data_IF_228517791342
#
_entry.id   IF_228517791342
#
_cell.length_a   1.000
_cell.length_b   1.000
_cell.length_c   1.000
_cell.angle_alpha   90.00
_cell.angle_beta   90.00
_cell.angle_gamma   90.00
#
_symmetry.space_group_name_H-M   'P 1'
#
loop_
_entity.id
_entity.type
_entity.pdbx_description
1 polymer ?
#
# COMPACT_ATOMS: atom_id res chain seq x y z
N UNK A 1 9.09 1.53 -38.23
CA UNK A 1 10.35 2.30 -37.81
C UNK A 1 9.95 2.43 -36.06
N UNK A 2 9.74 3.05 -35.50
CA UNK A 2 8.83 3.30 -34.07
C UNK A 2 8.97 2.05 -33.59
N UNK A 3 8.75 0.90 -33.89
CA UNK A 3 8.28 -0.40 -33.05
C UNK A 3 9.51 -1.05 -32.75
N UNK A 4 10.50 -0.90 -33.73
CA UNK A 4 12.13 -1.15 -33.25
C UNK A 4 12.81 -0.56 -32.45
N UNK A 5 12.51 1.13 -32.74
CA UNK A 5 13.48 1.64 -31.82
C UNK A 5 12.68 1.58 -30.52
N UNK A 6 11.82 1.62 -30.36
CA UNK A 6 10.61 1.27 -28.82
C UNK A 6 11.55 -0.08 -28.06
N UNK A 7 11.43 -0.77 -29.05
CA UNK A 7 11.80 -2.00 -28.96
C UNK A 7 13.19 -2.51 -28.25
N UNK A 8 14.26 -1.38 -28.62
CA UNK A 8 15.51 -1.08 -28.68
C UNK A 8 16.07 -0.23 -26.94
N UNK A 9 14.93 0.79 -27.07
CA UNK A 9 14.95 1.63 -25.96
C UNK A 9 14.48 0.20 -24.79
N UNK A 10 13.76 -0.39 -25.08
CA UNK A 10 13.59 -1.20 -23.54
C UNK A 10 14.40 -2.42 -23.66
N UNK A 11 14.85 -3.15 -24.16
CA UNK A 11 16.40 -3.68 -24.02
C UNK A 11 17.22 -2.69 -23.38
N UNK A 12 17.49 -1.43 -23.63
CA UNK A 12 18.37 -0.98 -23.09
C UNK A 12 18.14 -0.65 -21.63
N UNK A 13 16.97 -0.20 -21.37
CA UNK A 13 16.24 -0.12 -19.70
C UNK A 13 16.23 -1.35 -18.87
N UNK A 14 16.48 -2.30 -19.67
CA UNK A 14 16.66 -3.22 -18.48
C UNK A 14 18.52 -3.51 -17.85
N UNK A 15 18.96 -2.54 -18.30
CA UNK A 15 20.27 -2.26 -17.87
C UNK A 15 20.81 -1.12 -16.90
N UNK A 16 20.93 -1.41 -15.42
CA UNK A 16 20.84 -0.69 -14.51
C UNK A 16 22.10 0.60 -14.74
N UNK A 17 22.82 0.11 -15.15
CA UNK A 17 24.01 1.28 -15.66
C UNK A 17 23.46 2.64 -16.49
N UNK A 18 22.94 2.02 -17.71
CA UNK A 18 21.57 2.82 -18.73
C UNK A 18 20.62 3.71 -18.35
N UNK A 19 19.88 3.03 -17.04
CA UNK A 19 18.82 3.82 -17.51
C UNK A 19 18.95 5.37 -16.90
N UNK A 20 19.67 5.61 -15.93
CA UNK A 20 19.86 7.25 -15.42
C UNK A 20 20.41 7.50 -17.10
N UNK A 21 21.03 7.72 -17.73
CA UNK A 21 20.99 7.89 -19.20
C UNK A 21 19.78 8.38 -20.48
N UNK A 22 19.47 7.16 -20.30
CA UNK A 22 17.86 6.85 -20.83
C UNK A 22 17.00 7.63 -20.80
N UNK A 23 17.20 7.81 -18.93
CA UNK A 23 16.06 9.08 -18.93
C UNK A 23 16.05 10.25 -19.46
N UNK A 24 17.13 10.63 -19.01
CA UNK A 24 17.92 11.99 -19.29
C UNK A 24 18.06 12.00 -20.72
N UNK A 25 17.48 11.06 -21.65
CA UNK A 25 17.74 11.35 -22.96
C UNK A 25 16.92 11.17 -24.14
N UNK A 26 15.63 10.13 -23.31
CA UNK A 26 14.64 9.41 -23.99
C UNK A 26 13.07 9.71 -23.42
N UNK A 27 13.36 9.77 -22.21
CA UNK A 27 11.81 9.91 -21.75
C UNK A 27 10.77 11.02 -22.24
N UNK A 28 11.49 12.52 -22.78
CA UNK A 28 10.69 13.32 -23.54
C UNK A 28 10.55 13.33 -24.73
N UNK A 29 10.97 12.72 -25.49
CA UNK A 29 10.95 12.16 -26.97
C UNK A 29 9.50 10.74 -26.47
N UNK A 30 10.08 9.85 -25.69
CA UNK A 30 9.10 8.43 -25.69
C UNK A 30 7.69 9.21 -25.30
N UNK A 31 7.66 10.30 -24.07
CA UNK A 31 6.61 10.32 -24.14
C UNK A 31 5.39 11.53 -24.85
N UNK A 32 6.41 12.56 -25.50
CA UNK A 32 5.84 13.57 -25.81
C UNK A 32 5.56 12.72 -27.53
N UNK A 33 6.19 12.19 -27.94
CA UNK A 33 6.42 11.94 -29.61
C UNK A 33 5.61 10.22 -29.55
N UNK A 34 5.42 9.64 -28.87
CA UNK A 34 4.62 8.35 -28.33
C UNK A 34 3.50 8.09 -27.46
N UNK A 35 4.41 8.14 -26.42
CA UNK A 35 3.00 7.42 -25.15
C UNK A 35 1.45 8.67 -25.18
N UNK A 36 1.89 9.98 -25.49
CA UNK A 36 1.05 11.08 -25.27
C UNK A 36 -0.06 10.63 -26.72
N UNK A 37 0.40 10.76 -28.25
CA UNK A 37 -0.06 10.31 -28.85
C UNK A 37 -1.11 9.10 -29.01
N UNK A 38 -0.72 8.08 -28.56
CA UNK A 38 -1.07 6.75 -28.48
C UNK A 38 -2.45 6.86 -27.75
N UNK A 39 -1.87 7.22 -26.21
CA UNK A 39 -3.08 7.35 -25.15
C UNK A 39 -4.53 8.81 -26.01
N UNK A 40 -4.05 9.43 -26.58
CA UNK A 40 -5.14 10.05 -27.38
C UNK A 40 -5.74 9.77 -28.56
N UNK A 41 -5.77 8.27 -28.85
CA UNK A 41 -6.17 7.78 -29.99
C UNK A 41 -6.61 6.73 -29.84
N UNK A 42 -6.90 5.77 -28.28
CA UNK A 42 -8.00 4.82 -28.39
C UNK A 42 -9.01 4.29 -29.46
N UNK A 43 -9.52 3.17 -29.37
CA UNK A 43 -8.92 1.70 -29.53
C UNK A 43 -7.22 2.27 -30.36
N UNK A 44 -6.65 1.51 -29.88
CA UNK A 44 -5.05 1.32 -30.55
C UNK A 44 -5.14 -0.09 -31.57
N UNK A 45 -4.69 0.44 -33.13
CA UNK A 45 -4.68 -0.88 -33.46
C UNK A 45 -3.23 -1.71 -33.52
N UNK A 46 -3.10 -2.79 -33.37
CA UNK A 46 -2.34 -3.96 -33.19
C UNK A 46 -1.03 -3.10 -33.53
N UNK A 47 -0.29 -2.73 -34.23
CA UNK A 47 0.92 -1.95 -34.12
C UNK A 47 1.20 -0.97 -33.41
N UNK A 48 0.39 -0.17 -32.98
CA UNK A 48 0.16 0.93 -31.59
C UNK A 48 0.23 0.58 -30.53
N UNK A 49 -0.30 -0.89 -30.33
CA UNK A 49 -0.48 -1.40 -28.98
C UNK A 49 1.18 -2.39 -28.90
N UNK A 50 1.78 -3.08 -30.08
CA UNK A 50 3.54 -2.92 -29.67
C UNK A 50 4.21 -2.10 -29.75
N UNK A 51 3.45 -0.84 -30.13
CA UNK A 51 4.45 0.38 -29.67
C UNK A 51 4.44 1.00 -28.11
N UNK A 52 3.21 0.74 -28.29
CA UNK A 52 2.76 1.65 -26.64
C UNK A 52 3.11 0.28 -25.48
N UNK A 53 3.17 -0.92 -26.08
CA UNK A 53 3.83 -1.86 -25.16
C UNK A 53 5.51 -1.95 -25.10
N UNK A 54 6.09 -1.68 -25.77
CA UNK A 54 7.88 -1.80 -25.88
C UNK A 54 7.71 -0.37 -24.97
N UNK A 55 7.16 0.84 -25.44
CA UNK A 55 6.88 2.35 -24.87
C UNK A 55 6.78 1.85 -23.31
N UNK A 56 5.94 1.36 -22.96
CA UNK A 56 5.61 1.17 -21.85
C UNK A 56 6.29 0.17 -20.66
N UNK A 57 6.85 -0.57 -21.55
CA UNK A 57 8.01 -1.17 -20.62
C UNK A 57 9.31 -0.81 -20.65
N UNK A 58 9.77 -0.27 -21.29
CA UNK A 58 10.63 1.39 -21.06
C UNK A 58 10.20 2.04 -19.98
N UNK A 59 9.46 2.13 -20.11
CA UNK A 59 9.16 3.44 -18.73
C UNK A 59 9.22 2.85 -17.35
N UNK A 60 8.50 1.58 -17.35
CA UNK A 60 8.51 0.71 -16.66
C UNK A 60 10.00 0.48 -15.98
N UNK A 61 10.53 0.01 -16.55
CA UNK A 61 12.05 -0.29 -16.05
C UNK A 61 13.03 0.87 -15.75
N UNK A 62 12.88 2.31 -16.27
CA UNK A 62 12.72 3.65 -16.15
C UNK A 62 12.98 3.60 -14.72
N UNK A 63 11.48 3.73 -13.84
CA UNK A 63 10.82 4.11 -12.88
C UNK A 63 11.32 3.34 -11.80
N UNK A 64 11.89 2.45 -12.10
CA UNK A 64 12.64 1.44 -11.05
C UNK A 64 14.20 2.18 -10.49
N UNK A 65 14.21 2.99 -11.25
CA UNK A 65 15.72 3.30 -10.55
C UNK A 65 15.94 4.02 -9.37
N UNK A 66 16.09 5.46 -8.89
CA UNK A 66 16.27 6.04 -7.71
C UNK A 66 15.57 7.56 -7.85
N UNK A 67 15.21 8.03 -6.56
CA UNK A 67 14.49 8.87 -6.79
C UNK A 67 14.36 9.83 -7.93
N UNK A 68 15.47 10.79 -8.50
CA UNK A 68 16.25 11.31 -9.38
C UNK A 68 15.20 11.08 -10.42
N UNK A 69 15.38 9.66 -10.89
CA UNK A 69 14.56 9.71 -12.31
C UNK A 69 13.38 9.23 -11.55
N UNK A 70 12.57 9.14 -10.71
CA UNK A 70 11.15 9.29 -10.19
C UNK A 70 10.73 10.52 -10.43
N UNK A 71 11.36 11.02 -9.92
CA UNK A 71 11.15 12.52 -9.73
C UNK A 71 11.01 13.27 -11.07
N UNK A 72 11.95 13.01 -11.89
CA UNK A 72 12.00 13.57 -13.26
C UNK A 72 10.78 12.81 -14.13
N UNK A 73 10.33 11.46 -14.01
CA UNK A 73 9.17 11.10 -14.43
C UNK A 73 7.66 11.87 -13.78
N UNK A 74 7.43 11.63 -12.55
CA UNK A 74 6.40 12.44 -12.41
C UNK A 74 6.41 14.39 -12.91
N UNK A 75 7.73 14.57 -13.24
CA UNK A 75 7.54 16.24 -13.50
C UNK A 75 7.26 16.30 -15.02
N UNK A 76 7.30 15.40 -15.43
CA UNK A 76 7.11 14.84 -17.05
C UNK A 76 6.12 15.17 -17.30
N UNK A 77 5.60 16.15 -17.95
CA UNK A 77 4.56 16.84 -18.43
C UNK A 77 3.61 15.84 -19.63
N UNK A 78 2.25 15.09 -19.24
CA UNK A 78 1.59 14.22 -20.17
C UNK A 78 1.80 12.68 -19.69
N UNK A 79 3.24 12.51 -18.73
CA UNK A 79 3.50 10.91 -18.46
C UNK A 79 2.54 10.49 -17.55
N UNK A 80 2.31 10.94 -16.78
CA UNK A 80 1.21 10.03 -15.67
C UNK A 80 -0.26 10.36 -15.85
N UNK A 81 -0.55 11.27 -16.82
CA UNK A 81 -1.79 11.90 -17.71
C UNK A 81 -2.17 10.58 -18.48
N UNK A 82 -1.60 10.53 -19.47
CA UNK A 82 -1.46 9.47 -20.53
C UNK A 82 -1.65 7.77 -19.95
N UNK A 83 -0.53 7.83 -18.89
CA UNK A 83 -0.75 6.22 -18.28
C UNK A 83 -2.02 6.05 -17.18
N UNK A 84 -3.06 7.37 -16.85
CA UNK A 84 -4.32 7.30 -15.98
C UNK A 84 -5.29 7.27 -16.89
N UNK A 85 -4.92 7.60 -18.48
CA UNK A 85 -6.18 7.65 -19.50
C UNK A 85 -5.87 5.83 -20.34
N UNK A 86 -5.23 5.58 -20.65
CA UNK A 86 -5.08 3.85 -20.84
C UNK A 86 -5.68 3.06 -20.08
N UNK A 87 -5.27 3.42 -18.13
CA UNK A 87 -5.79 2.65 -17.49
C UNK A 87 -7.56 2.74 -17.29
N UNK A 88 -8.05 4.04 -17.66
CA UNK A 88 -9.09 4.14 -17.65
C UNK A 88 -10.25 3.70 -18.70
N UNK A 89 -9.29 3.10 -19.78
CA UNK A 89 -10.43 2.53 -20.86
C UNK A 89 -10.23 1.29 -21.13
N UNK A 90 -10.52 0.60 -19.93
CA UNK A 90 -10.28 -1.36 -19.69
C UNK A 90 -11.20 -2.34 -20.21
N UNK A 91 -11.06 -1.84 -21.78
CA UNK A 91 -11.65 -2.86 -22.44
C UNK A 91 -10.68 -4.43 -23.30
N UNK A 92 -9.58 -4.33 -22.17
CA UNK A 92 -8.63 -5.46 -23.10
C UNK A 92 -8.19 -6.14 -22.16
N UNK A 93 -9.04 -7.67 -22.67
CA UNK A 93 -8.41 -8.88 -21.23
C UNK A 93 -6.53 -8.87 -21.76
N UNK A 94 -5.95 -9.17 -21.02
CA UNK A 94 -4.88 -9.84 -21.29
C UNK A 94 -3.52 -8.73 -21.88
N UNK A 95 -3.96 -7.44 -21.71
CA UNK A 95 -3.16 -6.21 -21.86
C UNK A 95 -1.91 -5.94 -20.86
N UNK A 96 -0.55 -6.36 -21.27
CA UNK A 96 0.32 -6.26 -21.02
C UNK A 96 0.97 -4.59 -20.98
N UNK A 97 0.74 -3.48 -21.93
CA UNK A 97 0.30 -2.20 -21.90
C UNK A 97 -0.02 -1.68 -20.41
N UNK A 98 -1.11 -2.16 -20.04
CA UNK A 98 -1.95 -1.92 -18.87
C UNK A 98 -0.98 -2.41 -17.58
N UNK A 99 -0.41 -3.95 -17.39
CA UNK A 99 0.61 -4.18 -16.69
C UNK A 99 1.61 -3.74 -16.46
N UNK A 100 2.39 -3.22 -17.49
CA UNK A 100 3.46 -2.09 -17.22
C UNK A 100 2.81 -0.67 -17.09
N UNK A 101 1.88 -0.20 -17.25
CA UNK A 101 1.16 1.35 -17.04
C UNK A 101 1.24 1.43 -15.19
N UNK A 102 0.10 0.34 -14.82
CA UNK A 102 0.18 -0.15 -13.53
C UNK A 102 1.38 -0.12 -12.94
N UNK A 103 2.37 -0.84 -13.50
CA UNK A 103 3.77 -1.24 -12.51
C UNK A 103 4.70 0.19 -12.31
N UNK A 104 4.12 1.27 -13.68
CA UNK A 104 4.80 2.32 -13.65
C UNK A 104 4.23 3.40 -12.55
N UNK A 105 3.08 3.32 -12.48
CA UNK A 105 2.31 4.19 -11.44
C UNK A 105 2.65 3.52 -9.86
N UNK A 106 3.06 1.89 -9.72
CA UNK A 106 3.18 1.62 -8.49
C UNK A 106 4.85 2.05 -8.14
N UNK A 107 5.37 2.20 -9.03
CA UNK A 107 6.94 2.71 -9.16
C UNK A 107 6.92 4.18 -8.68
N UNK A 108 5.98 5.11 -9.44
CA UNK A 108 6.17 6.66 -8.96
C UNK A 108 5.44 6.72 -8.00
N UNK A 109 4.55 6.00 -7.05
CA UNK A 109 4.39 6.06 -5.84
C UNK A 109 4.57 5.76 -4.50
N UNK A 110 5.98 4.93 -5.26
CA UNK A 110 7.09 4.92 -3.75
C UNK A 110 7.48 5.92 -3.32
N UNK A 111 7.99 5.92 -1.98
CA UNK A 111 8.34 7.05 -1.59
C UNK A 111 7.68 8.41 -1.42
N UNK A 112 6.48 8.64 -2.02
CA UNK A 112 5.70 9.84 -2.87
C UNK A 112 5.66 10.78 -1.64
N UNK A 113 5.48 10.71 -0.50
CA UNK A 113 5.21 11.90 0.23
C UNK A 113 6.48 12.28 1.16
N UNK A 114 7.62 11.59 1.37
CA UNK A 114 8.96 12.20 1.56
C UNK A 114 9.65 12.84 0.17
N UNK A 115 9.23 12.74 -1.17
CA UNK A 115 10.08 13.04 -2.58
C UNK A 115 8.73 14.15 -2.80
N UNK A 116 7.42 14.35 -2.10
CA UNK A 116 6.65 15.22 -3.04
C UNK A 116 7.46 16.93 -2.56
N UNK A 117 7.39 18.31 -3.63
CA UNK A 117 7.50 19.27 -3.08
C UNK A 117 7.37 19.62 -2.57
N UNK A 118 7.45 20.84 -1.53
CA UNK A 118 7.15 21.20 -0.28
C UNK A 118 5.71 21.31 -0.36
N UNK A 119 5.62 22.63 -0.94
CA UNK A 119 4.15 23.52 -1.59
C UNK A 119 3.21 22.18 -1.07
N UNK A 120 3.36 20.81 -2.32
CA UNK A 120 2.52 20.12 -2.18
C UNK A 120 1.91 19.47 -0.82
N UNK A 121 3.45 19.24 0.15
CA UNK A 121 3.33 18.54 1.04
C UNK A 121 2.74 19.29 2.43
N UNK A 122 2.27 20.59 1.68
CA UNK A 122 2.34 21.54 3.44
C UNK A 122 0.19 21.57 2.97
N UNK A 123 0.15 21.32 1.46
CA UNK A 123 -1.07 21.97 1.30
C UNK A 123 -2.11 20.47 1.77
N UNK A 124 -1.00 19.31 1.34
CA UNK A 124 -1.80 18.10 1.97
C UNK A 124 -1.79 17.83 3.26
N UNK A 125 -0.78 18.32 4.14
CA UNK A 125 -0.83 18.24 5.78
C UNK A 125 -2.16 19.18 6.18
N UNK A 126 -2.50 19.88 5.43
CA UNK A 126 -3.49 21.03 5.70
C UNK A 126 -3.45 21.75 7.01
N UNK A 127 -4.18 22.49 7.18
CA UNK A 127 -4.43 23.49 8.33
C UNK A 127 -3.43 22.82 9.84
N UNK A 128 -2.56 22.82 10.57
CA UNK A 128 -2.04 22.24 11.72
C UNK A 128 -2.78 23.14 12.77
N UNK A 129 -3.35 21.88 14.35
CA UNK A 129 -3.87 22.44 14.92
C UNK A 129 -3.34 23.40 15.64
N UNK A 130 -1.99 23.52 15.43
CA UNK A 130 -1.02 24.41 15.80
C UNK A 130 -1.09 26.35 15.36
N UNK A 131 -2.37 26.67 14.19
CA UNK A 131 -2.64 27.39 13.84
C UNK A 131 -3.74 27.68 14.30
N UNK A 132 -4.75 26.62 15.00
CA UNK A 132 -5.93 26.96 15.33
C UNK A 132 -6.24 27.38 17.20
N UNK A 133 -5.14 27.26 17.53
CA UNK A 133 -4.63 27.50 18.69
C UNK A 133 -4.41 28.78 19.52
N UNK A 134 -4.90 29.86 18.82
CA UNK A 134 -4.55 30.82 19.46
C UNK A 134 -6.34 31.63 19.94
N UNK A 135 -7.28 30.76 19.90
CA UNK A 135 -8.57 31.71 20.03
C UNK A 135 -9.53 30.64 21.00
N UNK A 136 -9.08 29.78 21.77
CA UNK A 136 -9.91 29.33 22.43
C UNK A 136 -9.44 28.56 23.49
N UNK A 137 -9.64 29.43 24.82
CA UNK A 137 -9.37 28.44 25.86
C UNK A 137 -10.51 27.82 26.36
N UNK A 138 -10.77 26.28 26.76
CA UNK A 138 -11.60 25.63 27.07
C UNK A 138 -10.73 24.19 27.91
N UNK A 139 -10.34 24.37 29.33
CA UNK A 139 -10.41 23.20 30.23
C UNK A 139 -11.56 22.22 30.02
N UNK A 140 -11.80 20.82 30.30
CA UNK A 140 -12.32 19.96 30.30
C UNK A 140 -12.33 18.38 29.47
N UNK A 141 -11.61 17.95 30.72
CA UNK A 141 -11.75 16.49 31.05
C UNK A 141 -12.98 15.90 30.18
N UNK A 142 -13.18 15.60 28.98
CA UNK A 142 -14.44 14.40 28.36
C UNK A 142 -14.12 14.66 26.70
N UNK A 143 -13.30 14.42 26.63
CA UNK A 143 -13.77 14.18 24.55
C UNK A 143 -12.70 13.19 24.22
N UNK A 144 -12.98 11.80 24.56
CA UNK A 144 -12.81 10.67 23.21
C UNK A 144 -13.77 10.17 22.39
N UNK A 145 -14.92 11.01 22.57
CA UNK A 145 -15.56 10.80 21.67
C UNK A 145 -15.76 12.38 20.13
N UNK A 146 -15.71 13.22 20.90
CA UNK A 146 -15.32 14.49 19.74
C UNK A 146 -14.34 14.57 18.62
N UNK A 147 -13.17 13.70 19.17
CA UNK A 147 -11.95 13.61 18.53
C UNK A 147 -12.26 12.90 17.10
N UNK A 148 -13.11 11.85 17.16
CA UNK A 148 -13.47 11.14 15.65
C UNK A 148 -14.15 11.68 14.92
N UNK A 149 -15.18 11.94 15.39
CA UNK A 149 -16.03 13.41 14.30
C UNK A 149 -15.14 14.53 13.92
N UNK A 150 -14.62 14.68 15.13
CA UNK A 150 -13.47 16.34 14.22
C UNK A 150 -12.09 15.65 13.16
N UNK A 151 -11.63 14.60 13.04
CA UNK A 151 -10.63 13.78 12.29
C UNK A 151 -11.47 13.77 11.04
N UNK A 152 -12.93 12.87 10.89
CA UNK A 152 -13.55 12.77 10.04
C UNK A 152 -14.33 13.87 9.21
N UNK A 153 -14.12 14.89 9.49
CA UNK A 153 -14.93 16.27 9.30
C UNK A 153 -14.18 16.92 8.85
N UNK A 154 -12.42 16.70 8.93
CA UNK A 154 -11.43 17.37 8.79
C UNK A 154 -11.12 16.34 7.41
N UNK A 155 -10.68 15.20 7.37
CA UNK A 155 -10.61 14.35 6.68
C UNK A 155 -11.80 14.85 5.01
N UNK A 156 -12.81 15.17 5.41
CA UNK A 156 -13.95 15.68 4.35
C UNK A 156 -13.38 17.06 3.52
N UNK A 157 -13.12 17.43 4.51
CA UNK A 157 -12.88 19.31 4.52
C UNK A 157 -11.46 18.74 3.04
N UNK A 158 -10.33 18.19 3.51
CA UNK A 158 -9.13 18.37 3.09
C UNK A 158 -9.25 17.16 1.66
N UNK A 159 -10.48 16.79 1.35
CA UNK A 159 -10.76 15.63 -0.07
C UNK A 159 -11.46 17.15 -0.95
N UNK A 160 -12.02 18.25 -0.15
CA UNK A 160 -11.93 19.16 -1.09
C UNK A 160 -11.08 20.54 -1.44
N UNK A 161 -10.06 20.20 -0.81
CA UNK A 161 -8.85 21.01 -1.22
C UNK A 161 -8.07 20.18 -2.07
N UNK A 162 -8.63 18.77 -2.82
CA UNK A 162 -7.58 18.19 -4.14
C UNK A 162 -8.78 18.85 -5.29
N UNK A 163 -7.96 19.37 -6.86
CA UNK A 163 -8.10 19.48 -7.76
C UNK A 163 -9.44 18.47 -8.17
N UNK A 164 -10.60 18.84 -8.51
CA UNK A 164 -11.52 18.28 -9.12
C UNK A 164 -11.11 17.29 -10.35
N UNK A 165 -10.23 17.85 -10.92
CA UNK A 165 -9.58 17.24 -12.46
C UNK A 165 -8.04 17.37 -12.09
N UNK A 166 -7.68 16.61 -11.36
CA UNK A 166 -6.64 15.93 -11.05
C UNK A 166 -5.47 16.01 -12.63
N UNK A 167 -3.89 16.69 -12.37
CA UNK A 167 -3.10 16.45 -13.90
C UNK A 167 -1.89 16.22 -12.98
N UNK A 168 -0.87 15.60 -14.31
CA UNK A 168 -0.07 15.02 -13.84
C UNK A 168 0.79 14.40 -12.58
N UNK A 169 1.71 14.54 -12.15
CA UNK A 169 1.92 13.69 -10.65
C UNK A 169 0.50 14.25 -9.35
N UNK A 170 -0.35 14.58 -9.59
CA UNK A 170 -1.52 14.86 -8.90
C UNK A 170 -2.21 13.70 -8.68
N UNK A 171 -2.17 12.75 -9.67
CA UNK A 171 -2.93 11.66 -9.87
C UNK A 171 -2.01 10.32 -9.04
N UNK A 172 -1.23 10.65 -8.69
CA UNK A 172 -0.29 9.42 -7.88
C UNK A 172 -1.06 9.38 -6.40
N UNK A 173 -1.44 10.51 -6.08
CA UNK A 173 -2.44 10.43 -4.72
C UNK A 173 -3.93 11.38 -4.85
N UNK A 174 -4.34 10.93 -6.25
CA UNK A 174 -5.87 11.78 -5.68
C UNK A 174 -7.07 10.33 -5.61
N UNK A 175 -7.76 10.74 -5.15
CA UNK A 175 -8.59 9.65 -4.69
C UNK A 175 -9.10 8.72 -5.53
N UNK A 176 -9.27 9.52 -6.82
CA UNK A 176 -9.41 8.71 -8.39
C UNK A 176 -8.84 7.80 -8.21
N UNK A 177 -7.15 7.67 -8.39
CA UNK A 177 -7.10 6.57 -8.62
C UNK A 177 -7.16 5.26 -7.43
N UNK A 178 -7.40 5.50 -6.66
CA UNK A 178 -7.99 4.53 -5.25
C UNK A 178 -9.09 3.42 -6.49
N UNK A 179 -10.34 4.28 -6.97
CA UNK A 179 -11.33 3.84 -7.76
C UNK A 179 -10.59 3.28 -8.82
N UNK A 180 -10.06 3.57 -9.31
CA UNK A 180 -9.22 3.20 -10.63
C UNK A 180 -8.81 1.65 -10.11
N UNK A 181 -8.10 1.30 -8.86
CA UNK A 181 -7.38 0.44 -8.76
C UNK A 181 -8.22 -0.47 -8.66
N UNK A 182 -9.30 0.12 -7.90
CA UNK A 182 -10.63 -1.34 -7.46
C UNK A 182 -10.99 -1.81 -8.35
N UNK A 183 -10.63 -1.07 -9.24
CA UNK A 183 -11.73 -2.04 -10.92
C UNK A 183 -10.65 -2.72 -11.82
N UNK A 184 -9.05 -2.76 -11.16
CA UNK A 184 -8.74 -3.90 -11.69
C UNK A 184 -8.57 -4.70 -10.61
N UNK A 185 -8.96 -4.68 -9.46
CA UNK A 185 -8.90 -5.94 -8.40
C UNK A 185 -10.39 -6.43 -8.85
N UNK A 186 -11.17 -5.57 -8.96
CA UNK A 186 -12.35 -6.26 -9.38
C UNK A 186 -12.19 -7.33 -10.68
N UNK A 187 -11.59 -6.76 -11.89
CA UNK A 187 -11.91 -7.66 -13.02
C UNK A 187 -11.27 -8.74 -12.85
N UNK A 188 -12.18 -10.02 -12.73
CA UNK A 188 -11.54 -11.78 -12.93
C UNK A 188 -10.49 -11.37 -14.23
N UNK A 189 -10.51 -10.68 -15.72
CA UNK A 189 -9.48 -11.16 -15.91
C UNK A 189 -8.04 -10.38 -16.03
N UNK A 190 -7.48 -9.86 -14.86
CA UNK A 190 -6.58 -9.13 -14.39
C UNK A 190 -5.30 -10.12 -14.42
N UNK A 191 -4.15 -9.54 -14.79
CA UNK A 191 -3.38 -10.93 -14.84
C UNK A 191 -2.76 -10.52 -13.32
N UNK A 192 -2.15 -11.28 -13.10
CA UNK A 192 -1.46 -11.31 -10.94
C UNK A 192 -0.81 -10.31 -11.23
N UNK A 193 0.04 -10.04 -12.23
CA UNK A 193 1.70 -8.99 -12.29
C UNK A 193 0.53 -7.50 -11.73
N UNK A 194 -0.43 -7.46 -12.95
CA UNK A 194 -1.75 -6.14 -12.96
C UNK A 194 -2.30 -6.24 -11.33
N UNK A 195 -2.48 -6.88 -10.81
CA UNK A 195 -2.75 -6.89 -9.48
C UNK A 195 -2.23 -6.69 -8.50
N UNK A 196 -0.90 -7.43 -8.73
CA UNK A 196 0.09 -6.92 -7.60
C UNK A 196 0.39 -5.72 -7.65
N UNK A 197 0.64 -5.17 -9.21
CA UNK A 197 0.79 -3.55 -9.04
C UNK A 197 0.05 -2.53 -8.85
N UNK A 198 -1.08 -2.43 -8.87
CA UNK A 198 -2.16 -2.16 -8.40
C UNK A 198 -2.48 -2.37 -6.48
N UNK A 199 -2.03 -3.10 -5.91
CA UNK A 199 -2.20 -3.64 -4.68
C UNK A 199 -0.87 -2.86 -4.28
N UNK A 200 0.28 -3.07 -4.85
CA UNK A 200 1.70 -1.91 -4.71
C UNK A 200 1.75 -0.66 -4.66
N UNK A 201 0.77 -0.09 -5.41
CA UNK A 201 0.46 1.36 -5.40
C UNK A 201 -0.38 1.37 -4.45
N UNK A 202 -1.88 1.20 -3.90
CA UNK A 202 -2.50 1.58 -2.81
C UNK A 202 -1.44 1.21 -1.84
N UNK A 203 -0.42 0.16 -1.96
CA UNK A 203 0.17 0.06 -0.51
C UNK A 203 1.52 1.06 -0.16
N UNK A 204 1.99 1.38 -1.44
CA UNK A 204 3.05 2.79 -1.36
C UNK A 204 1.88 3.81 -1.14
N UNK A 205 0.81 4.84 -1.41
CA UNK A 205 0.18 5.41 -1.46
C UNK A 205 -0.60 5.76 0.28
N UNK A 206 -0.61 4.45 0.59
CA UNK A 206 -0.58 4.01 2.27
C UNK A 206 -0.20 4.46 2.90
N UNK A 207 1.19 4.27 2.63
CA UNK A 207 2.47 4.25 3.59
C UNK A 207 3.02 5.48 4.47
N UNK A 208 3.67 5.55 5.73
CA UNK A 208 3.75 6.06 6.23
C UNK A 208 2.92 6.69 7.16
N UNK A 209 2.99 8.25 7.32
CA UNK A 209 2.41 8.40 9.13
C UNK A 209 1.69 10.18 8.31
N UNK A 210 1.96 10.21 6.85
CA UNK A 210 1.69 11.83 6.64
C UNK A 210 -0.13 11.81 6.69
N UNK A 211 -0.23 13.22 7.18
CA UNK A 211 -2.18 13.50 7.29
C UNK A 211 -2.99 12.40 6.04
N UNK A 212 -2.00 12.80 4.78
CA UNK A 212 -2.76 12.19 3.30
C UNK A 212 -3.18 10.99 3.26
N UNK A 213 -2.32 10.04 3.73
CA UNK A 213 -1.73 8.48 3.97
C UNK A 213 -3.13 7.90 4.92
N UNK A 214 -3.27 8.39 5.79
CA UNK A 214 -4.58 8.27 6.24
C UNK A 214 -5.93 8.79 5.44
N UNK A 215 -5.75 9.38 5.24
CA UNK A 215 -7.28 10.14 4.14
C UNK A 215 -7.49 8.69 3.22
N UNK A 216 -5.87 8.98 2.39
CA UNK A 216 -6.65 7.46 1.86
C UNK A 216 -6.65 6.17 2.03
N UNK A 217 -6.26 5.93 2.91
CA UNK A 217 -6.58 4.78 3.93
C UNK A 217 -8.01 5.02 3.76
N UNK A 218 -8.85 6.07 4.75
CA UNK A 218 -10.29 5.71 4.65
C UNK A 218 -10.61 6.16 3.22
N UNK A 219 -10.19 6.42 1.94
CA UNK A 219 -10.93 6.79 0.68
C UNK A 219 -10.96 4.90 0.30
N UNK A 220 -9.51 4.44 0.98
CA UNK A 220 -9.94 2.54 0.16
C UNK A 220 -11.15 1.83 1.42
N UNK A 221 -11.20 2.01 2.63
CA UNK A 221 -11.87 1.60 3.63
C UNK A 221 -13.52 2.19 3.89
N UNK A 222 -13.83 2.96 3.72
CA UNK A 222 -14.77 4.28 4.04
C UNK A 222 -15.66 4.54 2.59
N UNK A 223 -15.13 5.09 1.71
CA UNK A 223 -15.16 5.65 0.35
C UNK A 223 -15.85 4.51 -0.42
N UNK A 224 -14.54 3.66 -1.08
CA UNK A 224 -14.64 2.22 -1.74
C UNK A 224 -14.69 1.20 -1.18
N UNK A 225 -14.86 1.31 0.12
CA UNK A 225 -15.17 -0.21 0.70
C UNK A 225 -14.34 -1.82 -0.21
N UNK A 226 -13.05 -1.54 0.14
CA UNK A 226 -12.62 -2.17 -0.68
C UNK A 226 -11.74 -3.44 0.14
N UNK A 227 -12.23 -3.59 1.69
CA UNK A 227 -12.02 -4.36 2.71
C UNK A 227 -12.14 -5.84 2.13
N UNK A 228 -13.37 -6.40 1.96
CA UNK A 228 -14.06 -7.82 1.36
C UNK A 228 -12.99 -8.17 0.01
N UNK A 229 -12.84 -6.97 -0.87
CA UNK A 229 -11.88 -7.34 -1.68
C UNK A 229 -10.55 -7.71 -1.95
N UNK A 230 -10.02 -6.90 -0.47
CA UNK A 230 -8.54 -7.19 -0.16
C UNK A 230 -8.19 -8.65 0.60
N UNK A 231 -9.62 -9.07 1.35
CA UNK A 231 -9.58 -10.00 1.90
C UNK A 231 -9.82 -11.24 1.22
N UNK A 232 -10.15 -11.17 0.02
CA UNK A 232 -10.71 -12.68 -0.62
C UNK A 232 -9.20 -12.58 -1.67
N UNK A 233 -8.17 -11.78 -1.75
CA UNK A 233 -7.46 -11.84 -2.28
C UNK A 233 -6.37 -12.53 -1.76
N UNK A 234 -6.22 -13.16 -0.03
CA UNK A 234 -5.14 -13.47 0.72
C UNK A 234 -5.55 -15.39 0.39
N UNK A 235 -6.28 -15.56 -0.33
CA UNK A 235 -6.48 -17.20 -0.42
C UNK A 235 -5.34 -17.54 -1.75
N UNK A 236 -4.47 -16.24 -1.86
CA UNK A 236 -3.12 -16.64 -3.32
C UNK A 236 -2.51 -17.36 -2.27
N UNK A 237 -1.44 -18.21 -3.06
CA UNK A 237 -0.08 -18.83 -2.36
C UNK A 237 0.74 -18.13 -2.89
N UNK A 238 0.37 -16.85 -4.00
CA UNK A 238 1.66 -16.11 -4.73
C UNK A 238 2.08 -15.25 -3.69
N UNK A 239 3.83 -15.16 -3.36
CA UNK A 239 4.01 -14.48 -2.42
C UNK A 239 4.69 -12.85 -2.73
N UNK A 240 4.42 -13.39 -3.75
CA UNK A 240 4.22 -11.39 -4.88
C UNK A 240 2.91 -10.91 -4.54
N UNK A 241 1.91 -11.24 -4.96
CA UNK A 241 0.48 -10.48 -4.19
C UNK A 241 0.68 -10.47 -2.53
N UNK A 242 1.06 -11.90 -1.89
CA UNK A 242 0.62 -11.31 -0.58
C UNK A 242 1.29 -10.51 0.16
N UNK A 243 2.56 -10.09 -0.26
CA UNK A 243 3.67 -9.35 0.29
C UNK A 243 3.06 -7.90 0.04
N UNK A 244 2.88 -7.18 -1.14
CA UNK A 244 1.95 -6.01 -0.98
C UNK A 244 0.50 -5.90 -0.59
N UNK A 245 -0.17 -7.45 -0.73
CA UNK A 245 -1.69 -6.93 0.01
C UNK A 245 -1.57 -7.12 1.32
N UNK A 246 -0.48 -8.09 2.02
CA UNK A 246 -0.14 -7.93 3.76
C UNK A 246 0.17 -6.61 4.05
N UNK A 247 1.23 -5.66 3.35
CA UNK A 247 1.66 -4.62 3.38
C UNK A 247 0.82 -3.17 3.74
N UNK A 248 0.01 -3.86 2.42
CA UNK A 248 -1.13 -2.76 2.61
C UNK A 248 -2.25 -2.95 3.68
N UNK A 249 -2.88 -3.76 4.20
CA UNK A 249 -3.93 -4.31 5.59
C UNK A 249 -3.02 -3.64 6.19
N UNK A 250 -1.84 -3.62 6.61
CA UNK A 250 -0.77 -3.67 7.55
C UNK A 250 -0.94 -1.67 7.54
N UNK A 251 -0.99 -1.25 6.58
CA UNK A 251 -1.28 0.45 6.38
C UNK A 251 -2.83 0.70 7.10
N UNK A 252 -3.42 -0.09 6.57
CA UNK A 252 -5.25 0.53 6.46
C UNK A 252 -5.38 0.32 8.31
N UNK A 253 -5.02 -1.12 8.68
CA UNK A 253 -5.10 -1.66 10.08
C UNK A 253 -4.86 -0.52 10.97
N UNK A 254 -3.56 0.41 10.80
CA UNK A 254 -2.79 1.22 11.13
C UNK A 254 -3.57 2.78 11.18
N UNK A 255 -4.33 3.22 9.93
CA UNK A 255 -4.92 4.18 10.01
C UNK A 255 -6.81 4.27 10.30
N UNK A 256 -6.98 3.05 10.09
CA UNK A 256 -8.08 2.96 10.68
C UNK A 256 -8.62 3.27 11.98
N UNK A 257 -9.81 4.47 12.00
CA UNK A 257 -10.46 5.07 12.80
C UNK A 257 -11.60 4.23 13.64
N UNK A 258 -11.92 2.94 13.55
CA UNK A 258 -12.31 1.60 14.11
C UNK A 258 -12.07 0.36 14.23
N UNK A 259 -11.01 0.45 15.28
CA UNK A 259 -10.03 -0.73 15.13
C UNK A 259 -10.62 -2.20 15.48
N UNK A 260 -12.09 -1.53 16.41
CA UNK A 260 -12.88 -3.07 16.78
C UNK A 260 -13.67 -3.59 15.50
N UNK A 261 -14.01 -2.60 15.12
CA UNK A 261 -14.91 -3.27 13.75
C UNK A 261 -13.73 -3.84 12.80
N UNK A 262 -12.59 -3.06 12.23
CA UNK A 262 -11.41 -3.61 11.78
C UNK A 262 -10.89 -5.17 12.28
N UNK A 263 -11.04 -5.51 13.26
CA UNK A 263 -10.59 -6.61 13.99
C UNK A 263 -11.68 -8.00 14.04
N UNK A 264 -12.92 -7.43 13.59
CA UNK A 264 -13.76 -8.63 13.54
C UNK A 264 -13.62 -9.05 11.98
N UNK A 265 -13.48 -8.10 11.23
CA UNK A 265 -13.27 -9.01 9.57
C UNK A 265 -12.24 -9.17 9.56
N UNK A 266 -10.85 -9.06 10.33
CA UNK A 266 -9.19 -8.97 9.84
C UNK A 266 -9.10 -10.14 10.58
N UNK A 267 -9.35 -10.27 11.97
CA UNK A 267 -8.45 -11.06 13.13
C UNK A 267 -8.35 -12.74 12.56
N UNK A 268 -9.51 -13.07 12.05
CA UNK A 268 -9.53 -14.65 11.93
C UNK A 268 -8.34 -14.66 10.54
N UNK A 269 -8.96 -14.12 9.52
CA UNK A 269 -8.20 -14.51 7.93
C UNK A 269 -6.71 -13.85 8.37
N UNK A 270 -6.13 -12.97 8.52
CA UNK A 270 -4.54 -12.62 9.37
C UNK A 270 -4.29 -14.23 10.10
N UNK A 271 -4.96 -14.26 11.23
CA UNK A 271 -4.47 -15.07 12.17
C UNK A 271 -4.17 -16.82 11.20
N UNK A 272 -4.90 -16.99 10.38
CA UNK A 272 -5.67 -17.99 9.76
C UNK A 272 -3.85 -18.36 8.24
N UNK A 273 -3.84 -17.44 8.12
CA UNK A 273 -2.54 -17.26 6.99
C UNK A 273 -1.04 -16.95 8.30
N UNK A 274 -0.66 -17.16 9.20
CA UNK A 274 0.47 -17.00 10.05
C UNK A 274 0.78 -18.62 10.13
N UNK A 275 1.88 -18.74 10.14
CA UNK A 275 2.76 -20.14 9.85
C UNK A 275 2.90 -20.50 11.33
N UNK A 276 2.98 -21.60 11.79
CA UNK A 276 2.33 -22.21 12.80
C UNK A 276 3.89 -21.97 14.05
N UNK A 277 5.13 -21.93 13.22
CA UNK A 277 6.07 -21.21 13.81
C UNK A 277 7.19 -20.31 12.68
N UNK A 278 8.55 -20.11 13.22
CA UNK A 278 8.93 -19.46 12.16
C UNK A 278 10.36 -20.55 10.93
N UNK A 279 10.13 -21.52 11.17
CA UNK A 279 11.00 -22.42 10.23
C UNK A 279 10.42 -22.60 9.00
N UNK A 280 8.55 -22.55 9.32
CA UNK A 280 7.92 -22.28 7.98
C UNK A 280 8.42 -21.63 6.85
N UNK A 281 8.36 -21.72 5.78
CA UNK A 281 9.03 -21.00 4.53
C UNK A 281 8.49 -20.13 3.76
N UNK A 282 6.57 -20.77 4.38
CA UNK A 282 5.08 -20.35 3.41
C UNK A 282 4.40 -20.09 4.45
N UNK A 283 3.99 -18.63 4.72
CA UNK A 283 4.39 -17.31 3.61
C UNK A 283 5.84 -17.25 4.36
N UNK A 284 6.23 -16.21 3.37
CA UNK A 284 7.45 -15.74 3.22
C UNK A 284 8.00 -14.60 4.83
N UNK A 285 9.12 -14.65 5.03
CA UNK A 285 9.28 -13.60 6.51
C UNK A 285 8.37 -12.17 6.14
N UNK A 286 8.85 -11.51 5.10
CA UNK A 286 8.26 -10.81 4.91
C UNK A 286 6.19 -10.25 4.97
N UNK A 287 6.04 -11.41 4.51
CA UNK A 287 4.74 -11.39 4.48
C UNK A 287 3.78 -11.37 6.22
N UNK A 288 4.99 -12.55 7.34
CA UNK A 288 4.79 -12.77 8.42
C UNK A 288 4.89 -11.42 9.18
N UNK A 289 5.83 -10.51 9.15
CA UNK A 289 6.25 -9.45 9.42
C UNK A 289 5.11 -8.65 9.14
N UNK A 290 4.46 -8.27 7.94
CA UNK A 290 3.21 -7.29 7.55
C UNK A 290 2.08 -7.75 8.31
N UNK A 291 1.68 -9.02 8.44
CA UNK A 291 0.30 -9.74 9.53
C UNK A 291 0.93 -9.08 10.84
N UNK A 292 1.60 -9.48 11.18
CA UNK A 292 2.05 -8.90 12.82
C UNK A 292 1.77 -7.96 12.78
N UNK A 293 2.53 -6.74 12.10
CA UNK A 293 2.23 -5.58 12.21
C UNK A 293 0.78 -5.13 11.76
N UNK A 294 0.18 -5.40 11.14
CA UNK A 294 -1.25 -5.36 11.15
C UNK A 294 -2.06 -5.67 12.43
N UNK A 295 -1.78 -6.66 12.83
CA UNK A 295 -2.19 -7.32 14.16
C UNK A 295 -1.79 -6.28 15.60
N UNK A 296 -0.78 -5.96 15.14
CA UNK A 296 -0.32 -5.45 16.18
C UNK A 296 -1.01 -3.51 16.20
N UNK A 297 -0.77 -3.00 15.53
CA UNK A 297 -1.65 -1.76 15.43
C UNK A 297 -3.36 -1.89 15.56
N UNK A 298 -3.75 -3.19 15.40
CA UNK A 298 -5.66 -3.53 15.96
C UNK A 298 -5.29 -3.57 17.43
N UNK A 299 -4.18 -4.39 18.01
CA UNK A 299 -3.79 -4.47 19.47
C UNK A 299 -4.31 -3.88 19.99
N UNK A 300 -3.14 -2.44 19.76
CA UNK A 300 -2.76 -1.02 20.58
C UNK A 300 -3.79 -0.66 21.08
N UNK A 301 -4.39 -0.80 20.39
CA UNK A 301 -6.09 -0.03 20.57
C UNK A 301 -7.77 -0.97 20.44
N UNK A 302 -7.57 -1.75 20.58
CA UNK A 302 -8.52 -2.69 20.88
C UNK A 302 -8.09 -3.78 21.85
N UNK A 303 -8.84 -4.11 22.53
CA UNK A 303 -8.69 -5.33 23.52
C UNK A 303 -9.61 -6.55 22.89
N UNK A 304 -10.50 -6.42 21.59
CA UNK A 304 -11.13 -7.03 21.16
C UNK A 304 -10.65 -7.89 20.21
N UNK A 305 -9.53 -6.82 19.58
CA UNK A 305 -8.38 -7.60 18.86
C UNK A 305 -7.71 -8.47 19.79
N UNK A 306 -7.19 -8.28 20.97
CA UNK A 306 -6.04 -9.25 21.70
C UNK A 306 -7.11 -10.19 21.78
N UNK A 307 -8.26 -10.30 21.96
CA UNK A 307 -9.51 -11.70 22.75
C UNK A 307 -9.36 -12.49 21.43
N UNK A 308 -9.67 -12.18 19.76
CA UNK A 308 -9.87 -12.47 19.06
C UNK A 308 -9.23 -13.37 18.63
N UNK A 309 -7.71 -12.85 18.76
CA UNK A 309 -5.97 -13.35 18.45
C UNK A 309 -6.13 -14.67 18.96
N UNK A 310 -6.32 -14.91 20.31
CA UNK A 310 -6.61 -15.50 21.30
C UNK A 310 -7.38 -16.60 21.23
N UNK A 311 -8.55 -16.13 20.27
CA UNK A 311 -9.74 -17.29 20.25
C UNK A 311 -9.54 -18.11 19.11
N UNK A 312 -9.02 -17.21 17.94
CA UNK A 312 -8.58 -18.09 16.77
C UNK A 312 -7.05 -18.71 16.98
N UNK A 313 -6.45 -19.43 17.57
CA UNK A 313 -5.39 -19.71 18.49
C UNK A 313 -4.18 -18.70 17.71
N UNK A 314 -4.46 -17.72 17.56
CA UNK A 314 -3.09 -16.76 17.18
C UNK A 314 -1.72 -17.01 18.62
N UNK A 315 -2.05 -16.96 18.91
CA UNK A 315 -0.70 -17.30 20.59
C UNK A 315 -0.01 -18.12 20.20
N UNK A 316 -0.48 -19.64 19.66
CA UNK A 316 0.22 -20.53 19.54
C UNK A 316 0.98 -20.41 18.57
N UNK A 317 0.60 -19.79 17.11
CA UNK A 317 1.63 -19.25 16.20
C UNK A 317 2.57 -18.08 16.65
N UNK A 318 2.22 -16.72 16.95
CA UNK A 318 2.68 -16.20 17.72
C UNK A 318 3.93 -16.37 18.62
N UNK A 319 3.55 -17.56 19.66
CA UNK A 319 4.92 -18.08 20.34
C UNK A 319 5.72 -18.97 19.83
N UNK A 320 5.00 -19.85 18.75
CA UNK A 320 5.95 -20.03 17.59
C UNK A 320 7.04 -19.69 16.51
N UNK A 321 6.62 -18.52 15.98
CA UNK A 321 7.03 -17.72 15.25
C UNK A 321 8.42 -17.01 16.33
N UNK A 322 8.19 -16.38 17.08
CA UNK A 322 8.85 -16.00 18.15
C UNK A 322 10.36 -16.93 18.93
N UNK A 323 9.86 -18.07 19.04
CA UNK A 323 10.73 -19.25 19.23
C UNK A 323 11.55 -20.49 18.45
N UNK A 324 10.67 -20.51 17.68
CA UNK A 324 11.12 -21.53 17.18
C UNK A 324 11.49 -21.02 15.71
N UNK A 325 12.63 -20.54 15.02
CA UNK A 325 13.06 -20.63 13.63
C UNK A 325 14.54 -20.17 13.82
N UNK A 326 14.80 -20.37 12.49
CA UNK A 326 16.18 -20.68 11.38
C UNK A 326 17.04 -19.53 11.92
N UNK A 327 17.16 -18.36 12.67
CA UNK A 327 18.12 -17.12 13.19
C UNK A 327 18.09 -16.32 12.14
N UNK A 328 17.84 -16.53 10.39
CA UNK A 328 18.08 -16.44 9.22
C UNK A 328 17.25 -14.31 9.66
N UNK A 329 17.89 -13.64 9.14
CA UNK A 329 17.34 -12.26 8.98
C UNK A 329 15.81 -11.76 8.74
N UNK A 330 15.83 -12.37 7.86
CA UNK A 330 14.15 -12.55 7.99
C UNK A 330 12.85 -12.96 9.02
N UNK A 331 13.57 -14.38 9.38
CA UNK A 331 13.23 -14.65 10.79
C UNK A 331 13.01 -14.25 11.72
N UNK A 332 14.44 -13.21 12.31
CA UNK A 332 14.16 -12.72 13.56
C UNK A 332 13.56 -11.12 13.10
N UNK A 333 13.24 -11.04 12.16
CA UNK A 333 12.37 -9.78 12.08
C UNK A 333 10.79 -10.24 12.29
N UNK A 334 10.62 -11.43 11.58
CA UNK A 334 9.18 -11.84 12.73
C UNK A 334 8.93 -12.42 13.65
N UNK A 335 9.93 -12.48 14.45
CA UNK A 335 10.03 -13.11 15.37
C UNK A 335 9.76 -11.79 16.67
N UNK A 336 10.68 -10.65 16.51
CA UNK A 336 10.25 -9.66 16.87
C UNK A 336 8.93 -8.93 17.13
N UNK A 337 8.24 -8.83 15.46
CA UNK A 337 7.00 -8.87 15.20
C UNK A 337 5.97 -9.73 15.71
N UNK A 338 6.23 -10.66 15.82
CA UNK A 338 5.34 -12.04 16.43
C UNK A 338 5.18 -11.51 18.33
N UNK A 339 6.97 -11.21 18.85
CA UNK A 339 6.72 -10.48 20.21
C UNK A 339 6.23 -9.30 20.45
N UNK A 340 6.24 -8.46 19.75
CA UNK A 340 5.45 -7.18 19.64
C UNK A 340 4.15 -6.93 19.96
N UNK A 341 4.06 -7.99 19.09
CA UNK A 341 1.88 -8.15 19.23
C UNK A 341 1.92 -9.17 20.43
N UNK A 342 2.79 -9.76 21.17
CA UNK A 342 2.32 -10.57 22.60
C UNK A 342 2.57 -9.65 23.52
N UNK A 343 3.49 -9.05 23.55
CA UNK A 343 3.91 -7.94 24.44
C UNK A 343 2.40 -7.04 24.59
N UNK A 344 2.08 -6.21 23.51
CA UNK A 344 0.95 -5.46 23.29
C UNK A 344 -0.62 -6.08 24.25
N UNK A 345 -0.80 -7.60 23.32
CA UNK A 345 -1.94 -8.30 24.10
C UNK A 345 -1.73 -8.62 25.46
N UNK A 346 -0.54 -8.66 25.78
CA UNK A 346 -0.68 -8.75 27.43
C UNK A 346 -0.29 -7.53 28.43
N UNK A 347 -0.77 -6.49 27.53
CA UNK A 347 -1.23 -5.10 28.39
C UNK A 347 -2.84 -5.02 28.63
N UNK A 348 -3.51 -6.07 28.50
CA UNK A 348 -5.01 -6.15 28.29
C UNK A 348 -5.26 -7.52 29.74
N UNK A 349 -4.70 -6.67 31.23
CA UNK A 349 -5.45 -7.54 32.19
C UNK A 349 -6.05 -8.65 32.28
N UNK A 350 -7.54 -8.08 31.96
CA UNK A 350 -8.95 -8.62 31.59
C UNK A 350 -8.60 -10.55 31.13
N UNK A 351 -7.77 -10.52 30.03
CA UNK A 351 -7.41 -11.41 29.55
C UNK A 351 -6.81 -12.26 30.03
N UNK A 352 -5.86 -12.42 30.85
CA UNK A 352 -4.75 -12.83 31.66
C UNK A 352 -5.25 -14.38 31.83
N UNK A 353 -6.50 -14.07 32.87
CA UNK A 353 -7.21 -15.72 33.07
C UNK A 353 -7.12 -16.36 31.70
N UNK A 354 -8.04 -15.83 30.96
CA UNK A 354 -8.24 -17.10 29.33
C UNK A 354 -6.63 -17.23 28.97
N UNK A 355 -6.01 -16.84 28.94
CA UNK A 355 -4.24 -17.02 28.27
C UNK A 355 -3.81 -18.02 29.60
N UNK A 356 -3.87 -17.70 30.90
CA UNK A 356 -3.66 -18.83 31.52
C UNK A 356 -4.28 -20.11 31.45
N UNK A 357 -5.73 -19.87 31.02
CA UNK A 357 -6.56 -21.83 31.01
C UNK A 357 -6.33 -21.88 29.31
N UNK A 358 -5.65 -21.50 28.43
CA UNK A 358 -5.18 -22.23 27.32
C UNK A 358 -3.65 -22.57 27.56
N UNK A 359 -2.84 -22.42 28.84
CA UNK A 359 -1.71 -23.23 29.03
C UNK A 359 -0.70 -21.26 28.81
N UNK A 360 -0.95 -20.66 28.67
CA UNK A 360 0.48 -19.51 28.44
C UNK A 360 0.33 -19.04 29.67
N UNK A 361 1.91 -18.76 29.99
CA UNK A 361 1.99 -18.01 31.07
C UNK A 361 2.81 -16.46 30.72
N UNK A 362 3.04 -15.68 31.61
CA UNK A 362 3.61 -14.45 31.44
C UNK A 362 4.94 -13.95 30.50
N UNK A 363 6.04 -15.39 30.56
CA UNK A 363 6.95 -15.44 30.26
C UNK A 363 6.87 -15.50 28.32
N UNK A 364 5.96 -16.19 28.13
CA UNK A 364 5.54 -15.78 26.72
C UNK A 364 5.08 -14.77 25.96
N UNK A 365 4.87 -13.80 26.60
CA UNK A 365 4.56 -12.38 26.54
C UNK A 365 6.03 -11.51 26.52
N UNK A 366 6.35 -11.90 27.37
CA UNK A 366 7.71 -10.92 27.55
C UNK A 366 8.98 -11.35 27.27
N UNK A 367 9.36 -10.53 26.10
CA UNK A 367 10.65 -10.48 25.68
C UNK A 367 12.06 -10.93 26.73
N UNK A 368 12.84 -12.11 26.54
CA UNK A 368 13.65 -12.38 27.75
C UNK A 368 15.25 -11.79 27.34
N UNK A 369 14.89 -10.88 25.73
CA UNK A 369 16.32 -10.64 25.31
C UNK A 369 16.21 -9.03 25.18
N UNK A 370 15.34 -8.31 25.78
CA UNK A 370 15.50 -6.80 25.91
C UNK A 370 16.20 -6.32 27.31
#
# INVERSE_FOLDING_TARGET
>A
MFVVAAGVLWNLSSRDNLKEKLSKEALSELTEKVLVPLCSSIPLSPSERDIFYNTSGCLRNLSSVNERTRQKMRDMRGLVDSLVSYIQQQEMADDKGLENSLCVMRNLSYQLYTELPPSVRLRLEGPSRASASRDSEAIGCFTLYSKKNNERNQNLSILSEVSRQPKGAEWLWHPKMVALYKLVLQNSDSSSTSREAAIGALQNITAGEARWSSVLSGVVLEQERMLPILLDLLDTDSDMELRPLTGLLRNLARHSTNKDHMAKTMVNILVSKLPSDGHQKTPSSEVVVNICGALNHLVTCSSLAARDISYFNGLQKLIGIKTSHDNSSGSLKAARAASTVLCNMFQYNKLHKDYKLKGFARRDFTDATI
#
